data_IF_182782828895
#
_entry.id   IF_182782828895
#
_cell.length_a   1.000
_cell.length_b   1.000
_cell.length_c   1.000
_cell.angle_alpha   90.00
_cell.angle_beta   90.00
_cell.angle_gamma   90.00
#
_symmetry.space_group_name_H-M   'P 1'
#
loop_
_entity.id
_entity.type
_entity.pdbx_description
1 polymer ?
#
# COMPACT_ATOMS: atom_id res chain seq x y z
N UNK A 1 21.79 -25.99 38.91
CA UNK A 1 22.25 -24.97 39.44
C UNK A 1 22.26 -23.83 38.49
N UNK A 2 21.74 -23.08 38.96
CA UNK A 2 21.56 -21.27 37.94
C UNK A 2 21.70 -20.82 36.44
N UNK A 3 20.70 -19.94 36.01
CA UNK A 3 19.99 -19.60 36.34
C UNK A 3 18.68 -18.91 35.58
N UNK A 4 17.38 -18.76 35.88
CA UNK A 4 16.55 -18.07 34.99
C UNK A 4 17.10 -16.34 35.27
N UNK A 5 17.56 -15.99 33.93
CA UNK A 5 17.05 -14.86 34.19
C UNK A 5 15.73 -13.96 33.54
N UNK A 6 14.79 -14.51 34.03
CA UNK A 6 13.39 -13.15 33.54
C UNK A 6 13.83 -11.60 33.29
N UNK A 7 14.05 -11.47 32.24
CA UNK A 7 13.80 -10.00 31.95
C UNK A 7 12.13 -10.01 31.79
N UNK A 8 11.43 -9.10 32.42
CA UNK A 8 10.74 -8.34 32.80
C UNK A 8 11.19 -7.29 31.67
N UNK A 9 10.52 -6.79 30.46
CA UNK A 9 10.27 -5.60 30.36
C UNK A 9 8.87 -5.52 29.41
N UNK A 10 8.07 -5.18 30.20
CA UNK A 10 6.89 -4.65 29.68
C UNK A 10 7.05 -3.69 28.92
N UNK A 11 7.57 -3.26 27.14
CA UNK A 11 6.98 -2.63 26.88
C UNK A 11 6.57 -2.73 25.28
N UNK A 12 5.78 -3.73 25.51
CA UNK A 12 4.53 -4.21 24.53
C UNK A 12 3.83 -2.87 23.90
N UNK A 13 4.10 -2.03 23.84
CA UNK A 13 3.38 -1.14 23.22
C UNK A 13 1.78 -1.72 22.62
N UNK A 14 0.96 -1.46 22.95
CA UNK A 14 -0.64 -2.15 22.39
C UNK A 14 -0.08 -1.83 20.59
N UNK A 15 -0.56 -3.04 20.52
CA UNK A 15 -0.45 -3.17 19.28
C UNK A 15 -2.00 -2.83 18.64
N UNK A 16 -1.96 -1.67 18.02
CA UNK A 16 -3.23 -0.88 17.92
C UNK A 16 -3.47 -1.32 16.40
N UNK A 17 -3.97 -2.87 15.74
CA UNK A 17 -4.34 -3.15 14.44
C UNK A 17 -5.87 -3.03 14.38
N UNK A 18 -6.38 -2.14 15.14
CA UNK A 18 -7.32 -1.36 14.26
C UNK A 18 -7.33 -0.45 13.40
N UNK A 19 -8.51 -1.01 12.35
CA UNK A 19 -8.28 -0.01 11.27
C UNK A 19 -8.02 1.86 11.94
N UNK A 20 -7.01 2.58 11.43
CA UNK A 20 -7.07 4.47 11.75
C UNK A 20 -8.33 4.55 11.15
N UNK A 21 -8.99 4.42 10.68
CA UNK A 21 -10.25 4.72 10.04
C UNK A 21 -11.26 3.75 8.84
N UNK A 22 -12.39 4.67 8.75
CA UNK A 22 -12.56 3.63 7.31
C UNK A 22 -12.40 4.54 6.28
N UNK A 23 -12.07 4.23 5.56
CA UNK A 23 -13.02 5.59 4.04
C UNK A 23 -13.80 5.79 4.21
N UNK A 24 -14.33 7.23 3.82
CA UNK A 24 -15.30 7.76 4.10
C UNK A 24 -16.42 7.51 2.61
N UNK A 25 -17.39 7.16 2.64
CA UNK A 25 -18.16 6.88 1.62
C UNK A 25 -18.58 8.04 0.79
N UNK A 26 -18.61 7.84 -0.61
CA UNK A 26 -18.61 8.52 -1.65
C UNK A 26 -17.44 9.40 -2.27
N UNK A 27 -16.24 9.27 -1.13
CA UNK A 27 -15.15 9.98 -1.25
C UNK A 27 -14.73 9.22 -2.72
N UNK A 28 -14.29 9.84 -3.18
CA UNK A 28 -13.55 9.43 -4.89
C UNK A 28 -11.79 10.53 -5.33
N UNK A 29 -11.33 9.39 -4.95
CA UNK A 29 -9.92 10.37 -5.96
C UNK A 29 -9.65 10.12 -7.30
N UNK A 30 -9.04 11.19 -7.61
CA UNK A 30 -8.63 10.72 -9.20
C UNK A 30 -7.48 10.28 -8.71
N UNK A 31 -6.54 10.08 -7.70
CA UNK A 31 -4.99 9.53 -7.89
C UNK A 31 -4.76 8.62 -6.73
N UNK A 32 -4.81 7.79 -6.44
CA UNK A 32 -4.22 7.10 -5.41
C UNK A 32 -2.19 6.88 -5.58
N UNK A 33 -1.18 7.80 -5.17
CA UNK A 33 -0.11 7.09 -5.02
C UNK A 33 0.32 6.15 -3.81
N UNK A 34 0.78 4.67 -4.00
CA UNK A 34 1.36 3.92 -3.14
C UNK A 34 2.98 3.56 -3.29
N UNK A 35 3.78 4.17 -2.05
CA UNK A 35 4.89 3.00 -1.98
C UNK A 35 5.59 1.95 -1.13
N UNK A 36 6.63 1.59 -1.00
CA UNK A 36 7.55 0.83 0.07
C UNK A 36 6.80 -0.34 0.02
N UNK A 37 5.91 -1.33 -0.84
CA UNK A 37 5.30 -2.12 -1.30
C UNK A 37 3.64 -2.49 -0.01
N UNK A 38 3.29 -1.04 0.19
CA UNK A 38 2.73 -0.71 1.37
C UNK A 38 1.14 -1.78 1.44
N UNK A 39 1.15 -2.40 0.02
CA UNK A 39 -0.06 -3.19 -0.32
C UNK A 39 0.55 -4.42 -0.70
N UNK A 40 -0.43 -6.08 -1.07
CA UNK A 40 -0.85 -7.12 -1.30
C UNK A 40 -1.30 -7.08 -2.62
N UNK A 41 -2.41 -6.87 -2.79
CA UNK A 41 -3.28 -7.01 -4.25
C UNK A 41 -4.10 -5.44 -4.54
N UNK A 42 -4.20 -5.69 -5.49
CA UNK A 42 -4.77 -4.22 -6.33
C UNK A 42 -6.24 -4.36 -6.11
N UNK A 43 -7.05 -5.88 -6.15
CA UNK A 43 -8.29 -5.85 -5.29
C UNK A 43 -9.03 -5.33 -3.76
N UNK A 44 -8.03 -5.81 -3.29
CA UNK A 44 -7.54 -5.26 -1.70
C UNK A 44 -8.01 -3.62 -1.50
N UNK A 45 -7.14 -3.25 -2.30
CA UNK A 45 -7.43 -1.59 -2.76
C UNK A 45 -8.76 -0.77 -2.96
N UNK A 46 -8.80 -1.28 -4.44
CA UNK A 46 -10.61 -1.19 -5.09
C UNK A 46 -11.34 -1.83 -3.81
N UNK A 47 -11.23 -2.66 -3.41
CA UNK A 47 -12.57 -2.94 -2.37
C UNK A 47 -12.52 -1.68 -1.03
N UNK A 48 -11.41 -1.02 -0.67
CA UNK A 48 -11.04 0.00 -0.04
C UNK A 48 -11.45 1.35 0.03
N UNK A 49 -10.77 1.65 -0.88
CA UNK A 49 -10.76 2.92 -1.78
C UNK A 49 -11.03 3.17 -2.85
N UNK A 50 -12.12 4.39 -3.06
CA UNK A 50 -12.86 4.41 -4.84
C UNK A 50 -11.44 5.56 -5.55
N UNK A 51 -11.01 5.49 -6.40
CA UNK A 51 -10.02 5.95 -7.28
C UNK A 51 -10.01 5.83 -8.82
N UNK A 52 -9.73 6.21 -9.58
CA UNK A 52 -9.27 6.70 -11.16
C UNK A 52 -8.14 5.96 -11.39
N UNK A 53 -7.26 6.38 -10.63
CA UNK A 53 -5.35 5.78 -10.83
C UNK A 53 -4.84 5.54 -10.13
N UNK A 54 -4.09 4.10 -9.78
CA UNK A 54 -3.35 3.86 -8.93
C UNK A 54 -1.89 4.17 -9.23
N UNK A 55 -0.69 5.29 -9.03
CA UNK A 55 0.36 5.28 -9.13
C UNK A 55 1.29 4.50 -8.26
N UNK A 56 2.08 3.29 -8.56
CA UNK A 56 3.04 2.79 -8.04
C UNK A 56 4.74 3.54 -8.16
N UNK A 57 4.66 4.42 -6.93
CA UNK A 57 6.13 5.31 -6.71
C UNK A 57 7.35 4.18 -7.31
N UNK A 58 8.75 4.80 -7.28
CA UNK A 58 9.60 4.30 -7.56
C UNK A 58 10.57 3.65 -6.64
N UNK A 59 9.53 3.29 -5.10
CA UNK A 59 10.39 2.94 -4.17
C UNK A 59 9.61 1.25 -3.65
N UNK A 60 8.90 0.90 -4.75
CA UNK A 60 8.19 -0.34 -5.12
C UNK A 60 9.06 -1.00 -5.73
N UNK A 61 8.49 -2.81 -5.18
CA UNK A 61 9.77 -3.41 -5.64
C UNK A 61 9.43 -3.92 -7.23
N UNK A 62 10.06 -3.97 -8.41
CA UNK A 62 9.88 -3.93 -9.74
C UNK A 62 9.16 -5.50 -9.85
N UNK A 63 9.19 -6.16 -8.96
CA UNK A 63 8.54 -8.00 -8.89
C UNK A 63 6.49 -7.38 -8.39
N UNK A 64 6.48 -6.21 -7.70
CA UNK A 64 5.29 -5.74 -7.07
C UNK A 64 4.72 -4.88 -8.27
N UNK A 65 5.76 -4.47 -8.88
CA UNK A 65 4.49 -3.12 -9.49
C UNK A 65 4.42 -4.14 -10.70
N UNK A 66 5.02 -4.61 -11.14
CA UNK A 66 5.02 -5.38 -12.83
C UNK A 66 3.91 -6.29 -12.27
N UNK A 67 3.63 -7.16 -11.06
CA UNK A 67 2.68 -8.25 -11.11
C UNK A 67 0.87 -7.35 -11.10
N UNK A 68 1.34 -5.84 -10.61
CA UNK A 68 0.14 -5.39 -10.05
C UNK A 68 -0.60 -4.74 -11.50
N UNK A 69 0.54 -3.84 -12.04
CA UNK A 69 0.20 -2.99 -13.63
C UNK A 69 -0.44 -4.00 -14.68
N UNK A 70 0.20 -5.93 -14.65
CA UNK A 70 -0.58 -6.73 -15.33
C UNK A 70 -2.15 -7.05 -15.03
N UNK A 71 -2.13 -6.53 -13.67
CA UNK A 71 -3.62 -6.83 -13.16
C UNK A 71 -4.41 -6.28 -13.93
N UNK A 72 -4.28 -4.66 -13.62
CA UNK A 72 -5.24 -3.66 -14.37
C UNK A 72 -4.30 -2.77 -15.18
N UNK A 73 -3.39 -2.55 -16.30
CA UNK A 73 -2.72 -1.80 -17.01
C UNK A 73 -3.20 -0.43 -17.34
N UNK A 74 -4.37 -0.33 -17.57
CA UNK A 74 -5.16 0.76 -17.33
C UNK A 74 -5.18 1.95 -16.36
N UNK A 75 -5.65 1.18 -15.42
CA UNK A 75 -5.62 1.63 -13.93
C UNK A 75 -4.42 1.95 -13.34
N UNK A 76 -3.32 1.13 -13.39
CA UNK A 76 -2.53 1.30 -12.66
C UNK A 76 -0.84 1.99 -13.47
N UNK A 77 -0.68 3.45 -13.29
CA UNK A 77 0.94 3.76 -13.76
C UNK A 77 1.93 3.63 -12.61
N UNK A 78 3.17 2.88 -13.71
CA UNK A 78 4.75 2.45 -12.83
C UNK A 78 5.52 3.64 -13.12
N UNK A 79 5.91 4.31 -11.91
CA UNK A 79 6.95 5.45 -12.11
C UNK A 79 8.18 4.28 -12.48
N UNK A 80 8.51 3.42 -12.16
CA UNK A 80 9.52 2.58 -12.25
C UNK A 80 9.73 2.40 -13.70
N UNK A 81 8.40 1.74 -14.35
CA UNK A 81 8.65 1.33 -16.18
C UNK A 81 7.62 2.67 -17.18
N UNK A 82 6.89 3.68 -17.03
CA UNK A 82 6.55 5.17 -17.02
C UNK A 82 6.77 6.21 -17.33
N UNK A 83 8.00 6.02 -15.90
CA UNK A 83 8.60 7.29 -15.49
C UNK A 83 7.51 8.41 -14.14
N UNK A 84 7.93 9.49 -14.50
CA UNK A 84 7.62 10.48 -13.33
C UNK A 84 5.71 11.08 -13.56
N UNK A 85 6.00 11.60 -15.25
CA UNK A 85 4.58 11.97 -15.94
C UNK A 85 3.52 10.84 -16.05
N UNK A 86 2.10 11.40 -15.66
CA UNK A 86 1.43 10.54 -15.62
C UNK A 86 0.43 11.39 -16.34
N UNK A 87 -0.04 10.72 -17.93
CA UNK A 87 -0.94 11.31 -18.80
C UNK A 87 -2.34 11.51 -18.54
N UNK A 88 -2.93 12.96 -18.19
CA UNK A 88 -3.96 12.85 -17.71
C UNK A 88 -4.91 13.53 -19.49
N UNK A 89 -5.97 12.23 -19.70
CA UNK A 89 -6.76 12.85 -20.58
C UNK A 89 -7.79 12.98 -20.22
#
# INVERSE_FOLDING_TARGET
PCSNRFVDDTNTLPLFNEPIGTWPEGLKLDYLIMGNNSFKSLAQIKNTINFDKLILDGTNSSFLANRIRKEDDELVHSVQHEGAYVEIF
#
